data_IF_215842426374
#
_entry.id   IF_215842426374
#
_cell.length_a   1.000
_cell.length_b   1.000
_cell.length_c   1.000
_cell.angle_alpha   90.00
_cell.angle_beta   90.00
_cell.angle_gamma   90.00
#
_symmetry.space_group_name_H-M   'P 1'
#
loop_
_entity.id
_entity.type
_entity.pdbx_description
1 polymer ?
#
# COMPACT_ATOMS: atom_id res chain seq x y z
N UNK A 1 45.72 28.06 -17.06
CA UNK A 1 45.01 27.71 -16.24
C UNK A 1 44.49 26.25 -17.01
N UNK A 2 44.38 25.27 -16.60
CA UNK A 2 43.70 23.81 -17.61
C UNK A 2 42.85 22.85 -16.14
N UNK A 3 41.96 23.25 -16.49
CA UNK A 3 40.50 21.80 -15.69
C UNK A 3 40.57 20.68 -16.03
N UNK A 4 41.71 19.65 -15.13
CA UNK A 4 41.06 18.29 -15.50
C UNK A 4 39.99 17.92 -14.83
N UNK A 5 39.06 17.56 -15.66
CA UNK A 5 37.95 16.73 -15.59
C UNK A 5 38.57 15.27 -14.85
N UNK A 6 38.52 14.97 -13.87
CA UNK A 6 38.52 13.33 -13.00
C UNK A 6 37.29 12.79 -13.64
N UNK A 7 37.56 11.73 -14.59
CA UNK A 7 36.55 10.79 -14.44
C UNK A 7 36.57 9.88 -13.35
N UNK A 8 35.27 9.97 -12.39
CA UNK A 8 35.03 8.76 -11.27
C UNK A 8 34.16 7.64 -12.30
N UNK A 9 34.43 6.47 -11.27
CA UNK A 9 34.24 5.25 -12.30
C UNK A 9 33.31 5.04 -11.90
N UNK A 10 32.39 4.80 -13.07
CA UNK A 10 30.70 4.61 -12.63
C UNK A 10 30.70 2.59 -12.00
N UNK A 11 31.31 1.82 -11.65
CA UNK A 11 31.30 0.71 -11.03
C UNK A 11 30.81 0.10 -10.46
N UNK A 12 30.23 0.65 -9.51
CA UNK A 12 29.42 0.33 -8.44
C UNK A 12 27.77 -0.06 -9.08
N UNK A 13 27.52 0.82 -9.43
CA UNK A 13 25.86 1.40 -10.26
C UNK A 13 25.35 0.02 -10.76
N UNK A 14 26.65 -0.70 -11.43
CA UNK A 14 26.08 -1.92 -12.46
C UNK A 14 26.00 -3.43 -12.24
N UNK A 15 26.60 -3.17 -10.62
CA UNK A 15 26.59 -4.51 -9.87
C UNK A 15 25.14 -4.54 -8.60
N UNK A 16 25.22 -3.90 -8.50
CA UNK A 16 23.96 -3.17 -7.92
C UNK A 16 22.34 -3.41 -8.57
N UNK A 17 22.42 -2.82 -9.86
CA UNK A 17 21.45 -2.72 -10.72
C UNK A 17 21.45 -4.84 -11.42
N UNK A 18 22.56 -5.67 -11.37
CA UNK A 18 22.50 -6.65 -11.65
C UNK A 18 21.98 -7.52 -10.44
N UNK A 19 22.24 -7.14 -9.68
CA UNK A 19 21.52 -7.98 -8.47
C UNK A 19 20.91 -7.87 -8.06
N UNK A 20 20.00 -6.65 -7.65
CA UNK A 20 18.60 -6.72 -8.14
C UNK A 20 17.52 -7.14 -9.26
N UNK A 21 17.74 -6.95 -9.89
CA UNK A 21 17.21 -8.35 -11.49
C UNK A 21 17.25 -9.80 -10.65
N UNK A 22 18.49 -9.76 -10.55
CA UNK A 22 18.50 -11.16 -10.04
C UNK A 22 17.67 -11.50 -8.94
N UNK A 23 17.59 -10.98 -7.74
CA UNK A 23 16.32 -10.87 -6.77
C UNK A 23 14.83 -10.99 -7.20
N UNK A 24 14.66 -10.15 -8.12
CA UNK A 24 13.12 -10.16 -8.55
C UNK A 24 13.01 -10.98 -9.62
N UNK A 25 13.77 -11.59 -10.67
CA UNK A 25 13.38 -12.53 -11.56
C UNK A 25 12.88 -13.91 -10.03
N UNK A 26 13.95 -13.80 -9.29
CA UNK A 26 13.97 -14.89 -8.40
C UNK A 26 12.36 -14.62 -7.63
N UNK A 27 11.87 -13.80 -6.91
CA UNK A 27 10.74 -13.85 -6.16
C UNK A 27 9.57 -13.97 -7.41
N UNK A 28 9.71 -13.23 -8.55
CA UNK A 28 8.43 -13.84 -9.52
C UNK A 28 8.58 -15.28 -9.90
N UNK A 29 9.88 -16.14 -10.23
CA UNK A 29 10.02 -17.55 -9.99
C UNK A 29 9.03 -18.31 -9.14
N UNK A 30 9.55 -17.87 -7.83
CA UNK A 30 8.85 -18.55 -6.53
C UNK A 30 7.66 -18.04 -6.53
N UNK A 31 7.18 -16.80 -6.59
CA UNK A 31 5.56 -16.54 -6.73
C UNK A 31 4.93 -17.56 -7.67
N UNK A 32 5.37 -17.84 -8.76
CA UNK A 32 4.81 -18.66 -10.06
C UNK A 32 4.64 -20.06 -9.42
N UNK A 33 5.86 -20.60 -8.74
CA UNK A 33 5.75 -21.82 -8.26
C UNK A 33 4.93 -21.67 -6.58
N UNK A 34 4.62 -21.05 -5.84
CA UNK A 34 4.23 -21.13 -4.83
C UNK A 34 2.49 -21.22 -5.16
N UNK A 35 1.86 -19.81 -6.73
CA UNK A 35 0.80 -19.43 -6.64
C UNK A 35 -0.53 -20.40 -7.27
N UNK A 36 1.11 -21.46 -7.87
CA UNK A 36 -0.06 -22.98 -8.62
C UNK A 36 -1.14 -21.46 -9.37
N UNK A 37 -0.80 -20.77 -9.83
CA UNK A 37 -1.68 -19.71 -10.14
C UNK A 37 -2.69 -19.86 -11.43
N UNK A 38 -3.97 -20.15 -11.18
CA UNK A 38 -4.51 -20.11 -12.67
C UNK A 38 -4.89 -18.91 -12.96
N UNK A 39 -4.54 -18.50 -14.35
CA UNK A 39 -4.17 -17.70 -15.26
C UNK A 39 -5.65 -17.10 -16.10
N UNK A 40 -6.28 -16.34 -15.91
CA UNK A 40 -7.84 -16.08 -16.07
C UNK A 40 -7.29 -14.57 -17.07
N UNK A 41 -8.19 -15.29 -18.54
CA UNK A 41 -8.08 -13.94 -19.52
C UNK A 41 -9.13 -13.30 -19.97
N UNK A 42 -9.44 -12.32 -19.45
CA UNK A 42 -10.61 -11.80 -20.05
C UNK A 42 -10.49 -11.04 -21.79
N UNK A 43 -11.55 -10.21 -22.03
CA UNK A 43 -11.50 -8.99 -23.27
C UNK A 43 -10.19 -8.62 -23.66
N UNK A 44 -9.74 -7.79 -21.78
CA UNK A 44 -8.83 -6.95 -22.18
C UNK A 44 -8.01 -6.60 -20.74
N UNK A 45 -8.42 -7.90 -19.79
CA UNK A 45 -7.62 -8.02 -18.47
C UNK A 45 -7.09 -9.82 -18.70
N UNK A 46 -5.58 -9.62 -17.44
CA UNK A 46 -5.53 -10.84 -17.19
C UNK A 46 -5.45 -10.66 -15.49
N UNK A 47 -5.98 -11.88 -15.01
CA UNK A 47 -5.72 -12.06 -13.48
C UNK A 47 -5.06 -13.50 -12.89
N UNK A 48 -4.03 -13.07 -12.31
CA UNK A 48 -3.39 -14.45 -11.57
C UNK A 48 -4.23 -14.91 -10.51
N UNK A 49 -4.82 -15.88 -9.94
CA UNK A 49 -5.47 -16.14 -8.96
C UNK A 49 -4.85 -17.23 -8.28
N UNK A 50 -4.95 -17.15 -6.52
CA UNK A 50 -4.04 -17.80 -5.23
C UNK A 50 -4.69 -19.19 -5.04
N UNK A 51 -4.14 -19.98 -4.17
CA UNK A 51 -5.00 -21.18 -3.18
C UNK A 51 -5.71 -20.60 -2.73
N UNK A 52 -5.05 -19.51 -1.94
CA UNK A 52 -5.23 -18.79 -0.60
C UNK A 52 -4.64 -17.57 -0.70
N UNK A 53 -5.82 -16.44 0.61
CA UNK A 53 -4.86 -15.40 0.42
C UNK A 53 -3.54 -15.57 1.38
N UNK A 54 -2.88 -16.63 2.23
CA UNK A 54 -1.99 -16.54 2.94
C UNK A 54 -0.64 -16.70 1.82
N UNK A 55 -0.99 -17.31 0.50
CA UNK A 55 0.04 -17.67 -0.25
C UNK A 55 -0.19 -16.19 -1.35
N UNK A 56 -1.06 -15.66 -1.77
CA UNK A 56 -1.34 -14.07 -1.98
C UNK A 56 -0.38 -13.61 -0.94
N UNK A 57 -0.54 -13.21 -0.15
CA UNK A 57 -0.13 -12.40 1.21
C UNK A 57 1.97 -12.54 1.32
N UNK A 58 2.51 -13.91 1.50
CA UNK A 58 3.49 -14.11 0.99
C UNK A 58 4.04 -13.23 0.13
N UNK A 59 3.73 -14.12 -1.18
CA UNK A 59 4.06 -13.45 -2.76
C UNK A 59 4.35 -12.04 -2.69
N UNK A 60 3.33 -11.10 -1.82
CA UNK A 60 3.44 -10.01 -2.03
C UNK A 60 4.54 -9.36 -0.81
N UNK A 61 4.32 -10.23 0.40
CA UNK A 61 5.62 -9.55 1.11
C UNK A 61 6.74 -9.97 0.73
N UNK A 62 7.41 -11.11 0.07
CA UNK A 62 8.48 -11.05 -1.05
C UNK A 62 9.09 -10.45 -1.74
N UNK A 63 7.73 -10.27 -2.84
CA UNK A 63 8.01 -8.99 -3.57
C UNK A 63 8.13 -7.67 -3.08
N UNK A 64 7.78 -7.43 -1.98
CA UNK A 64 7.95 -5.88 -1.36
C UNK A 64 9.80 -6.28 -0.87
N UNK A 65 10.11 -7.31 -0.03
CA UNK A 65 11.61 -7.69 0.30
C UNK A 65 12.19 -6.96 -0.59
N UNK A 66 11.72 -7.73 -2.11
CA UNK A 66 12.74 -7.85 -2.70
C UNK A 66 12.86 -6.62 -3.55
N UNK A 67 12.08 -5.38 -3.69
CA UNK A 67 11.89 -4.79 -4.30
C UNK A 67 12.31 -3.50 -3.80
N UNK A 68 12.90 -3.31 -2.49
CA UNK A 68 12.61 -2.27 -1.08
C UNK A 68 13.60 -1.40 -1.39
N UNK A 69 14.87 -1.56 -2.18
CA UNK A 69 15.57 -0.44 -2.56
C UNK A 69 15.45 0.65 -3.60
N UNK A 70 14.19 0.31 -4.73
CA UNK A 70 13.93 0.15 -5.54
C UNK A 70 12.65 1.72 -5.73
N UNK A 71 12.71 2.24 -6.39
CA UNK A 71 11.67 3.71 -6.46
C UNK A 71 11.25 3.90 -7.98
N UNK A 72 9.73 3.32 -8.08
CA UNK A 72 8.90 3.11 -9.96
C UNK A 72 8.74 4.70 -10.26
N UNK A 73 7.55 5.25 -8.89
CA UNK A 73 7.34 6.16 -9.18
C UNK A 73 8.06 7.50 -9.65
N UNK A 74 8.15 8.78 -9.87
CA UNK A 74 9.14 9.54 -9.74
C UNK A 74 8.31 10.88 -8.96
N UNK A 75 9.28 11.55 -8.23
CA UNK A 75 8.38 12.78 -7.65
C UNK A 75 7.66 14.09 -8.14
N UNK A 76 8.35 13.93 -9.64
CA UNK A 76 7.91 15.11 -10.34
C UNK A 76 6.16 14.49 -10.60
N UNK A 77 5.88 12.73 -11.27
CA UNK A 77 5.04 12.83 -11.39
C UNK A 77 3.91 13.22 -9.77
N UNK A 78 4.57 13.02 -8.80
CA UNK A 78 3.29 13.05 -7.60
C UNK A 78 3.32 14.46 -7.65
N UNK A 79 3.82 15.80 -7.62
CA UNK A 79 3.87 17.02 -7.65
C UNK A 79 3.53 17.29 -8.89
N UNK A 80 3.09 16.67 -9.94
CA UNK A 80 2.12 17.06 -10.86
C UNK A 80 0.48 16.62 -10.38
N UNK A 81 0.17 15.60 -9.74
CA UNK A 81 -0.32 15.31 -9.45
C UNK A 81 -1.57 15.79 -7.93
N UNK A 82 -0.55 16.43 -7.37
CA UNK A 82 -0.76 16.93 -5.96
C UNK A 82 -0.99 18.40 -6.96
N UNK A 83 -0.71 19.46 -7.41
CA UNK A 83 -1.11 20.19 -8.43
C UNK A 83 -2.58 20.02 -8.91
N UNK A 84 -2.73 19.04 -9.73
CA UNK A 84 -4.42 18.64 -10.16
C UNK A 84 -4.92 18.49 -9.13
N UNK A 85 -4.82 17.52 -7.97
CA UNK A 85 -5.86 17.91 -6.17
C UNK A 85 -5.86 19.41 -6.18
N UNK A 86 -4.58 19.85 -5.38
CA UNK A 86 -5.15 21.43 -5.36
C UNK A 86 -6.42 22.13 -6.19
N UNK A 87 -6.15 22.08 -7.59
CA UNK A 87 -6.83 22.82 -8.53
C UNK A 87 -8.45 22.26 -8.65
N UNK A 88 -8.69 20.99 -8.52
CA UNK A 88 -9.83 19.79 -8.28
C UNK A 88 -10.28 20.45 -6.82
N UNK A 89 -9.47 20.22 -5.88
CA UNK A 89 -10.35 20.12 -4.42
C UNK A 89 -10.02 21.37 -3.72
N UNK A 90 -9.52 22.46 -3.91
CA UNK A 90 -8.60 23.02 -3.49
C UNK A 90 -8.10 23.02 -2.23
N UNK A 91 -8.50 23.02 -1.21
CA UNK A 91 -7.47 22.24 0.24
C UNK A 91 -7.63 21.10 0.43
N UNK A 92 -6.98 20.37 0.31
CA UNK A 92 -6.96 18.60 0.38
C UNK A 92 -6.44 18.23 2.00
N UNK A 93 -7.31 17.64 2.93
CA UNK A 93 -6.74 17.74 4.39
C UNK A 93 -6.60 16.49 4.92
N UNK A 94 -6.99 15.43 4.13
CA UNK A 94 -6.80 13.57 4.45
C UNK A 94 -6.72 12.71 2.87
N UNK A 95 -5.67 12.19 2.44
CA UNK A 95 -5.14 11.23 1.56
C UNK A 95 -4.13 10.11 2.00
N UNK A 96 -4.66 9.32 0.91
CA UNK A 96 -4.25 7.71 1.11
C UNK A 96 -3.58 7.27 0.02
N UNK A 97 -2.59 6.83 -0.46
CA UNK A 97 -1.59 6.28 -0.79
C UNK A 97 -1.11 4.49 -1.02
N UNK A 98 -1.99 3.67 -2.02
CA UNK A 98 -2.03 2.30 -1.47
C UNK A 98 -0.65 1.69 -2.51
N UNK A 99 -0.12 0.96 -1.50
CA UNK A 99 1.55 0.15 -2.09
C UNK A 99 2.20 0.68 -2.32
N UNK A 100 2.72 1.29 -1.16
CA UNK A 100 3.66 2.69 -1.18
C UNK A 100 5.41 2.09 -0.59
N UNK A 101 5.57 1.26 -0.61
CA UNK A 101 6.51 0.38 0.32
C UNK A 101 7.52 1.13 1.40
N UNK A 102 8.25 2.04 0.69
CA UNK A 102 8.86 2.73 1.27
C UNK A 102 8.56 3.82 1.74
N UNK A 103 7.32 4.29 1.49
CA UNK A 103 6.65 5.72 2.06
C UNK A 103 6.95 6.57 1.19
N UNK A 104 7.42 7.10 -0.11
CA UNK A 104 8.23 7.99 -0.87
C UNK A 104 6.83 9.04 -1.11
N UNK A 105 5.34 8.30 -1.58
CA UNK A 105 4.48 8.75 -2.40
C UNK A 105 3.74 9.86 -1.35
N UNK A 106 3.06 9.19 0.17
CA UNK A 106 3.20 10.27 0.37
C UNK A 106 3.60 11.29 1.31
N UNK A 107 5.34 10.90 1.50
CA UNK A 107 6.18 12.15 1.60
C UNK A 107 6.14 13.32 0.75
N UNK A 108 6.01 12.69 -0.52
CA UNK A 108 5.92 13.87 -1.35
C UNK A 108 4.40 14.55 -1.73
N UNK A 109 3.86 13.91 -1.83
CA UNK A 109 2.48 14.80 -1.74
C UNK A 109 2.33 15.33 -0.31
N UNK A 110 2.54 15.11 0.97
CA UNK A 110 2.67 15.73 2.13
C UNK A 110 3.53 17.20 1.67
N UNK A 111 4.83 16.99 0.84
CA UNK A 111 5.63 18.33 0.78
C UNK A 111 4.67 19.53 -0.21
N UNK A 112 3.58 18.92 -1.26
CA UNK A 112 2.85 19.82 -1.89
C UNK A 112 1.71 20.20 -1.35
N UNK A 113 1.31 19.42 -0.68
CA UNK A 113 -0.33 19.85 -0.38
C UNK A 113 0.00 20.20 1.33
N UNK A 114 0.06 21.34 1.83
CA UNK A 114 0.93 21.66 2.72
C UNK A 114 -0.51 21.62 3.71
N UNK A 115 -0.66 20.85 4.86
CA UNK A 115 -1.35 20.75 6.13
C UNK A 115 -2.27 19.80 5.67
N UNK A 116 -1.62 18.89 4.83
CA UNK A 116 -2.74 17.56 4.65
C UNK A 116 -1.96 16.60 5.24
N UNK A 117 -2.82 15.75 5.86
CA UNK A 117 -2.56 14.70 6.11
C UNK A 117 -2.15 13.14 5.24
N UNK A 118 -1.36 12.73 4.74
CA UNK A 118 -1.45 11.65 3.63
C UNK A 118 -0.79 10.93 4.20
N UNK A 119 -1.07 9.37 4.00
CA UNK A 119 -0.79 8.34 5.36
C UNK A 119 -0.20 7.42 3.43
N UNK A 120 0.51 6.10 3.62
CA UNK A 120 0.74 4.78 2.84
C UNK A 120 0.13 4.02 2.76
N UNK A 121 0.01 3.11 2.56
CA UNK A 121 -0.37 1.44 3.06
C UNK A 121 0.51 0.15 2.39
N UNK A 122 1.21 -0.38 2.81
CA UNK A 122 1.55 -1.87 2.18
C UNK A 122 1.42 -3.17 2.97
N UNK A 123 0.91 -4.01 2.46
CA UNK A 123 1.29 -5.47 3.34
C UNK A 123 1.82 -6.02 3.85
N UNK A 124 3.53 -5.67 3.55
CA UNK A 124 4.49 -6.14 4.56
C UNK A 124 4.45 -5.19 5.67
N UNK A 125 4.92 -6.35 6.21
CA UNK A 125 5.33 -5.38 7.70
C UNK A 125 6.65 -4.51 8.14
N UNK A 126 7.02 -4.46 6.63
CA UNK A 126 8.20 -3.30 6.32
C UNK A 126 7.65 -2.00 6.44
N UNK A 127 5.82 -1.98 6.16
CA UNK A 127 5.35 -0.56 6.52
C UNK A 127 5.83 0.16 8.09
N UNK A 128 5.87 -0.55 8.80
CA UNK A 128 6.46 -0.04 10.03
C UNK A 128 7.25 0.91 10.37
N UNK A 129 8.63 0.44 9.60
CA UNK A 129 9.89 1.33 9.42
C UNK A 129 10.00 2.17 8.54
N UNK A 130 8.64 3.03 7.86
CA UNK A 130 8.74 4.34 7.03
C UNK A 130 7.73 5.58 7.50
N UNK A 131 8.11 6.06 8.00
CA UNK A 131 7.20 7.48 8.34
C UNK A 131 5.85 7.82 7.57
N UNK A 132 4.31 7.64 8.54
CA UNK A 132 3.00 7.73 7.56
C UNK A 132 2.79 6.84 7.34
N UNK A 133 3.19 5.68 6.94
CA UNK A 133 3.14 4.18 6.50
C UNK A 133 2.38 3.04 7.60
N UNK A 134 1.19 2.54 7.04
CA UNK A 134 0.76 1.64 7.89
C UNK A 134 0.86 -0.05 7.37
N UNK A 135 1.04 -1.06 8.06
CA UNK A 135 0.87 -2.28 7.61
C UNK A 135 -0.79 -2.44 7.40
N UNK A 136 -1.41 -2.28 6.51
CA UNK A 136 -2.86 -3.20 5.54
C UNK A 136 -3.05 -3.29 4.25
N UNK A 137 -3.62 -4.58 4.07
CA UNK A 137 -3.84 -4.53 3.27
C UNK A 137 -4.71 -4.17 2.24
N UNK A 138 -5.05 -3.80 1.00
CA UNK A 138 -5.54 -2.59 0.41
C UNK A 138 -6.72 -3.12 -0.02
N UNK A 139 -6.95 -4.38 0.16
CA UNK A 139 -8.57 -4.99 -0.38
C UNK A 139 -9.55 -4.99 0.91
N UNK A 140 -8.76 -4.92 2.07
CA UNK A 140 -9.77 -4.59 3.38
C UNK A 140 -10.31 -3.28 3.52
N UNK A 141 -11.47 -2.88 4.02
CA UNK A 141 -12.05 -1.18 4.02
C UNK A 141 -11.68 -1.19 5.47
N UNK A 142 -11.02 -0.15 5.90
CA UNK A 142 -10.66 0.39 7.30
C UNK A 142 -11.88 1.52 7.64
N UNK A 143 -12.42 0.90 8.99
CA UNK A 143 -13.87 1.66 9.06
C UNK A 143 -13.11 3.23 9.55
N UNK A 144 -11.46 3.32 10.03
CA UNK A 144 -11.18 4.53 10.45
C UNK A 144 -10.84 5.58 9.32
N UNK A 145 -10.87 4.86 7.62
CA UNK A 145 -10.94 5.86 6.80
C UNK A 145 -12.37 6.49 5.58
N UNK A 146 -13.39 5.09 5.87
CA UNK A 146 -14.55 5.05 5.59
C UNK A 146 -15.09 6.84 5.62
N UNK A 147 -15.14 7.25 3.94
CA UNK A 147 -15.88 8.09 3.75
C UNK A 147 -14.88 9.60 4.27
N UNK A 148 -13.85 9.78 4.24
CA UNK A 148 -12.73 10.89 4.93
C UNK A 148 -12.05 11.11 3.94
N UNK A 149 -11.76 10.11 2.82
CA UNK A 149 -10.25 10.91 2.16
C UNK A 149 -10.53 11.81 1.01
N UNK A 150 -9.66 12.89 0.73
CA UNK A 150 -10.19 13.77 -0.04
C UNK A 150 -9.81 12.83 -1.36
N UNK A 151 -8.74 12.15 -1.20
CA UNK A 151 -8.18 11.65 -2.89
C UNK A 151 -7.36 9.83 -1.84
N UNK A 152 -7.37 9.44 -3.14
CA UNK A 152 -6.60 8.17 -3.24
C UNK A 152 -5.53 7.94 -3.84
N UNK A 153 -4.57 7.20 -3.97
CA UNK A 153 -3.36 7.38 -5.00
C UNK A 153 -3.02 5.97 -4.89
N UNK A 154 -2.85 5.37 -5.95
CA UNK A 154 -2.42 4.08 -6.23
C UNK A 154 -1.80 3.82 -7.93
N UNK A 155 -0.06 3.40 -7.66
CA UNK A 155 0.28 3.00 -9.04
C UNK A 155 1.10 1.30 -8.79
N UNK A 156 0.02 0.83 -7.83
CA UNK A 156 0.51 -0.81 -7.28
C UNK A 156 -0.89 -1.60 -7.35
N UNK A 157 -2.02 -0.96 -7.75
CA UNK A 157 -3.14 -1.32 -7.93
C UNK A 157 -3.09 -3.39 -9.18
N UNK A 158 -2.48 -3.20 -10.09
CA UNK A 158 -1.97 -4.44 -10.22
C UNK A 158 -1.44 -5.54 -9.36
N UNK A 159 -1.54 -5.15 -8.26
CA UNK A 159 -0.94 -6.43 -7.17
C UNK A 159 -2.15 -6.56 -6.76
N UNK A 160 -3.49 -6.33 -7.03
CA UNK A 160 -4.53 -6.90 -6.53
C UNK A 160 -5.04 -8.26 -7.32
N UNK A 161 -5.13 -9.13 -6.06
CA UNK A 161 -5.65 -10.28 -6.20
C UNK A 161 -7.35 -10.64 -6.85
N UNK A 162 -8.01 -9.56 -5.93
CA UNK A 162 -9.38 -8.96 -6.58
C UNK A 162 -9.73 -7.60 -6.74
N UNK A 163 -9.33 -7.30 -7.66
CA UNK A 163 -9.49 -6.10 -8.27
C UNK A 163 -10.82 -5.03 -7.94
N UNK A 164 -12.01 -5.91 -7.82
CA UNK A 164 -13.09 -5.37 -7.97
C UNK A 164 -13.17 -4.90 -6.36
N UNK A 165 -13.05 -5.93 -5.67
CA UNK A 165 -13.27 -5.38 -3.96
C UNK A 165 -11.90 -4.41 -3.64
N UNK A 166 -10.48 -4.42 -4.45
CA UNK A 166 -9.62 -3.35 -3.94
C UNK A 166 -10.29 -1.89 -4.54
N UNK A 167 -10.80 -1.74 -5.49
CA UNK A 167 -11.33 -0.17 -5.68
C UNK A 167 -12.38 -0.34 -4.74
N UNK A 168 -13.58 -0.95 -4.88
CA UNK A 168 -14.43 -0.62 -4.04
C UNK A 168 -13.87 -0.31 -2.72
N UNK A 169 -13.16 -0.95 -1.82
CA UNK A 169 -12.66 -0.61 -0.47
C UNK A 169 -11.73 0.97 -0.87
N UNK A 170 -11.85 1.44 -1.99
CA UNK A 170 -10.67 2.66 -1.46
C UNK A 170 -11.72 3.81 -2.38
N UNK A 171 -12.75 3.30 -3.00
CA UNK A 171 -13.66 4.84 -3.15
C UNK A 171 -14.51 4.59 -1.80
N UNK A 172 -14.74 3.72 -1.03
CA UNK A 172 -15.34 3.64 -0.36
C UNK A 172 -14.58 4.79 1.57
N UNK A 173 -13.66 4.58 1.06
CA UNK A 173 -12.48 5.71 1.69
C UNK A 173 -12.75 7.20 1.32
N UNK A 174 -13.19 7.54 0.08
CA UNK A 174 -13.37 8.73 -0.33
C UNK A 174 -14.60 9.35 0.54
N UNK A 175 -14.12 10.72 0.66
CA UNK A 175 -15.79 11.67 1.14
C UNK A 175 -16.44 11.78 0.05
N UNK A 176 -17.54 12.17 -0.39
CA UNK A 176 -18.51 12.32 -1.66
C UNK A 176 -17.81 13.91 -2.36
N UNK A 177 -17.51 13.68 -3.53
CA UNK A 177 -16.72 14.41 -4.32
C UNK A 177 -15.30 14.23 -4.79
N UNK A 178 -14.91 13.11 -3.42
CA UNK A 178 -13.36 13.00 -3.77
C UNK A 178 -12.82 12.12 -4.83
N UNK A 179 -11.39 11.77 -5.12
CA UNK A 179 -10.83 11.36 -6.13
C UNK A 179 -10.43 10.20 -5.87
N UNK A 180 -10.26 9.29 -6.80
CA UNK A 180 -9.40 8.58 -6.84
C UNK A 180 -8.51 8.44 -7.91
N UNK A 181 -7.11 8.36 -8.07
CA UNK A 181 -5.83 8.59 -9.07
C UNK A 181 -5.64 7.08 -9.38
N UNK A 182 -5.50 6.84 -10.13
CA UNK A 182 -4.72 5.25 -10.44
C UNK A 182 -3.90 5.14 -11.84
N UNK A 183 -2.45 5.18 -11.50
CA UNK A 183 -1.57 5.29 -12.47
C UNK A 183 -1.78 4.35 -13.55
N UNK A 184 -1.84 4.30 -14.88
CA UNK A 184 -2.14 3.51 -15.78
C UNK A 184 -0.24 3.71 -17.41
N UNK A 185 0.08 2.45 -16.84
CA UNK A 185 1.65 2.04 -17.71
C UNK A 185 1.79 1.09 -18.26
N UNK A 186 2.66 0.98 -18.58
CA UNK A 186 3.53 -0.25 -19.95
C UNK A 186 3.32 -1.35 -18.88
N UNK A 187 3.37 -1.28 -17.41
CA UNK A 187 3.83 -2.38 -16.88
C UNK A 187 2.63 -2.78 -16.29
N UNK A 188 1.32 -2.20 -16.10
CA UNK A 188 0.41 -2.33 -15.78
C UNK A 188 -1.05 -3.16 -17.00
N UNK A 189 -0.56 -3.45 -18.08
CA UNK A 189 -1.06 -4.05 -19.43
C UNK A 189 -1.06 -5.49 -19.09
N UNK A 190 -1.83 -5.88 -19.53
CA UNK A 190 -2.11 -7.58 -19.45
C UNK A 190 -1.11 -8.36 -19.89
N UNK A 191 -0.13 -7.96 -20.86
CA UNK A 191 1.25 -8.70 -21.33
C UNK A 191 2.10 -8.79 -19.81
N UNK A 192 2.10 -8.03 -19.04
CA UNK A 192 2.82 -7.65 -18.22
C UNK A 192 2.55 -8.57 -17.25
N UNK A 193 1.31 -8.82 -16.61
CA UNK A 193 1.13 -10.08 -16.09
C UNK A 193 1.61 -10.80 -15.36
N UNK A 194 2.16 -10.82 -14.04
CA UNK A 194 2.57 -12.41 -13.68
C UNK A 194 1.86 -12.70 -12.27
N UNK A 195 2.45 -13.53 -11.53
CA UNK A 195 2.34 -13.66 -9.82
C UNK A 195 2.35 -13.14 -9.10
N UNK A 196 3.32 -11.88 -9.69
CA UNK A 196 3.64 -11.06 -8.08
C UNK A 196 2.72 -9.57 -8.61
N UNK A 197 2.69 -9.35 -9.80
CA UNK A 197 1.90 -8.24 -10.45
C UNK A 197 0.60 -8.63 -10.83
N UNK A 198 -0.07 -9.48 -10.02
CA UNK A 198 -1.09 -10.66 -10.60
C UNK A 198 -2.45 -10.11 -11.25
N UNK A 199 -2.69 -8.72 -11.68
CA UNK A 199 -3.78 -7.69 -12.36
C UNK A 199 -3.34 -7.25 -13.57
N UNK A 200 -3.41 -7.23 -14.68
CA UNK A 200 -3.28 -6.13 -15.27
C UNK A 200 -4.52 -5.94 -16.88
N UNK A 201 -4.60 -4.72 -17.12
CA UNK A 201 -5.67 -4.79 -17.82
C UNK A 201 -5.28 -3.48 -18.79
N UNK A 202 -5.84 -3.13 -20.25
CA UNK A 202 -5.96 -2.04 -20.64
C UNK A 202 -6.47 -0.97 -19.98
N UNK A 203 -6.35 0.31 -20.60
CA UNK A 203 -6.64 1.70 -19.97
C UNK A 203 -8.48 1.63 -19.78
N UNK A 204 -9.16 1.05 -21.01
CA UNK A 204 -10.32 0.46 -21.56
C UNK A 204 -10.85 -0.11 -20.33
N UNK A 205 -10.10 -1.24 -19.99
CA UNK A 205 -10.56 -2.66 -18.88
C UNK A 205 -10.65 -1.84 -17.10
N UNK A 206 -9.57 -1.07 -17.64
CA UNK A 206 -9.24 -0.76 -16.19
C UNK A 206 -10.40 0.58 -15.44
N UNK A 207 -10.88 1.25 -16.72
CA UNK A 207 -12.21 2.01 -16.57
C UNK A 207 -13.37 0.70 -16.35
N UNK A 208 -13.45 -0.19 -17.17
CA UNK A 208 -14.75 -0.96 -17.41
C UNK A 208 -14.82 -1.29 -15.85
N UNK A 209 -14.11 -1.76 -15.41
CA UNK A 209 -13.77 -2.59 -14.14
C UNK A 209 -14.11 -1.56 -12.98
N UNK A 210 -14.13 -0.48 -12.96
CA UNK A 210 -14.52 0.41 -12.08
C UNK A 210 -15.56 0.71 -12.26
N UNK A 211 -16.56 0.75 -13.74
CA UNK A 211 -17.56 1.28 -13.70
C UNK A 211 -18.26 0.04 -13.67
N UNK A 212 -18.08 -0.99 -13.06
CA UNK A 212 -18.56 -2.40 -12.89
C UNK A 212 -18.90 -2.52 -11.20
N UNK A 213 -17.55 -1.95 -10.27
CA UNK A 213 -17.32 -2.57 -9.18
C UNK A 213 -17.12 -1.04 -8.28
N UNK A 214 -17.93 -0.11 -8.77
CA UNK A 214 -17.70 1.09 -8.16
C UNK A 214 -18.66 1.86 -8.40
N UNK A 215 -19.55 2.09 -9.73
CA UNK A 215 -20.48 2.85 -11.10
C UNK A 215 -21.65 3.51 -9.63
N UNK A 216 -21.93 2.53 -8.62
CA UNK A 216 -22.93 3.33 -7.88
C UNK A 216 -22.36 4.21 -7.22
N UNK A 217 -20.96 4.31 -6.54
CA UNK A 217 -20.51 5.28 -5.72
C UNK A 217 -19.96 6.02 -6.32
N UNK A 218 -19.49 6.69 -8.03
CA UNK A 218 -18.79 7.24 -8.60
C UNK A 218 -19.02 7.11 -10.00
N UNK A 219 -17.86 7.80 -10.70
CA UNK A 219 -17.58 7.40 -12.11
C UNK A 219 -16.48 7.84 -12.53
N UNK A 220 -15.84 7.59 -13.62
CA UNK A 220 -14.49 8.14 -14.02
C UNK A 220 -15.05 9.13 -14.84
N UNK A 221 -13.90 10.41 -14.43
CA UNK A 221 -14.19 11.83 -14.61
C UNK A 221 -13.09 12.22 -15.78
N UNK A 222 -12.34 11.18 -15.81
CA UNK A 222 -11.04 11.35 -16.84
C UNK A 222 -9.55 10.80 -16.77
N UNK A 223 -8.98 11.01 -18.18
CA UNK A 223 -7.69 10.52 -17.60
C UNK A 223 -6.89 11.87 -17.60
N UNK A 224 -5.46 11.94 -17.07
CA UNK A 224 -4.56 12.90 -17.36
C UNK A 224 -3.28 11.73 -17.89
N UNK A 225 -3.05 12.58 -19.34
CA UNK A 225 -2.16 12.16 -19.89
C UNK A 225 -1.08 12.58 -19.70
N UNK A 226 0.13 11.78 -19.40
CA UNK A 226 1.57 11.92 -19.04
C UNK A 226 2.51 10.96 -19.96
N UNK A 227 1.48 10.23 -20.83
CA UNK A 227 2.71 9.21 -21.97
C UNK A 227 4.08 9.81 -22.46
N UNK A 228 4.21 11.39 -22.59
CA UNK A 228 5.02 11.65 -23.27
C UNK A 228 6.46 12.31 -22.37
N UNK A 229 5.61 11.89 -21.12
CA UNK A 229 6.93 12.65 -20.09
C UNK A 229 7.88 11.36 -20.13
N UNK A 230 9.41 11.59 -20.07
CA UNK A 230 10.50 11.32 -20.02
C UNK A 230 10.94 10.51 -19.45
N UNK A 231 10.53 11.14 -17.96
CA UNK A 231 11.45 10.28 -16.37
C UNK A 231 10.38 9.00 -16.13
N UNK A 232 8.27 9.36 -16.26
CA UNK A 232 7.53 8.39 -15.81
C UNK A 232 6.03 8.73 -16.97
N UNK A 233 6.52 8.37 -18.01
CA UNK A 233 5.49 7.78 -19.10
C UNK A 233 4.24 7.28 -18.64
N UNK A 234 3.62 8.01 -17.86
CA UNK A 234 1.77 7.10 -17.52
C UNK A 234 0.38 8.01 -18.24
N UNK A 235 -0.59 7.56 -17.87
CA UNK A 235 -1.97 7.87 -17.94
C UNK A 235 -2.19 7.58 -16.73
N UNK A 236 -3.33 8.76 -16.12
CA UNK A 236 -3.55 8.43 -14.64
C UNK A 236 -5.25 8.57 -15.27
N UNK A 237 -6.02 7.33 -14.51
CA UNK A 237 -7.47 7.24 -14.68
C UNK A 237 -7.77 8.36 -13.58
N UNK A 238 -9.12 9.15 -13.59
CA UNK A 238 -9.33 10.02 -12.71
C UNK A 238 -11.07 9.31 -12.51
N UNK A 239 -11.16 8.13 -11.21
CA UNK A 239 -12.84 8.47 -10.71
C UNK A 239 -13.11 8.98 -9.65
N UNK A 240 -14.19 10.16 -9.36
CA UNK A 240 -14.33 10.86 -8.68
C UNK A 240 -16.04 10.23 -7.94
N UNK A 241 -15.53 9.94 -7.00
CA UNK A 241 -16.76 9.63 -5.95
C UNK A 241 -18.30 10.58 -6.18
N UNK A 242 -19.68 10.33 -6.39
CA UNK A 242 -20.54 10.96 -6.42
C UNK A 242 -20.79 11.72 -4.96
N UNK A 243 -21.38 12.94 -5.30
CA UNK A 243 -21.44 13.60 -4.39
C UNK A 243 -23.12 13.20 -3.75
N UNK A 244 -23.14 12.68 -2.03
CA UNK A 244 -24.13 11.83 -2.15
C UNK A 244 -25.15 13.41 -1.67
N UNK A 245 -26.06 13.45 -2.68
CA UNK A 245 -27.78 14.29 -2.50
C UNK A 245 -27.68 13.53 -0.52
N UNK A 246 -27.90 14.02 0.03
CA UNK A 246 -28.01 13.83 1.40
C UNK A 246 -29.78 13.65 1.75
N UNK A 247 -30.55 13.50 0.53
CA UNK A 247 -31.38 12.83 0.71
C UNK A 247 -32.27 11.49 0.58
N UNK A 248 -31.18 10.86 0.23
CA UNK A 248 -31.01 8.95 0.36
C UNK A 248 -30.76 8.50 1.47
N UNK A 249 -31.08 9.04 2.74
CA UNK A 249 -31.53 8.01 3.95
C UNK A 249 -31.31 8.52 5.12
N UNK A 250 -33.07 8.17 5.11
CA UNK A 250 -33.90 8.57 5.71
C UNK A 250 -34.54 6.85 5.67
N UNK A 251 -33.80 5.58 6.49
CA UNK A 251 -35.22 4.52 6.24
C UNK A 251 -36.44 4.81 7.01
N UNK A 252 -37.23 5.23 6.28
CA UNK A 252 -38.70 5.09 7.32
C UNK A 252 -38.88 4.24 8.04
N UNK A 253 -38.84 5.42 9.52
CA UNK A 253 -39.43 4.51 10.62
C UNK A 253 -40.87 3.54 10.30
N UNK A 254 -40.80 2.79 10.63
CA UNK A 254 -41.67 1.56 10.62
C UNK A 254 -42.99 2.21 11.70
N UNK A 255 -43.96 2.84 11.05
CA UNK A 255 -44.86 2.96 11.96
C UNK A 255 -45.81 1.69 12.31
N UNK A 256 -45.55 1.70 13.69
CA UNK A 256 -46.99 1.00 14.37
C UNK A 256 -47.20 -0.44 13.41
N UNK A 257 -46.39 -1.57 13.62
CA UNK A 257 -48.02 -3.11 14.58
C UNK A 257 -47.47 -3.66 15.40
N UNK A 258 -48.53 -3.32 16.73
CA UNK A 258 -48.35 -3.17 17.89
C UNK A 258 -48.17 -5.19 18.42
N UNK A 259 -47.38 -5.56 18.70
CA UNK A 259 -47.11 -7.04 18.96
C UNK A 259 -48.36 -7.76 20.23
N UNK A 260 -49.08 -8.15 20.22
CA UNK A 260 -49.72 -9.56 20.99
C UNK A 260 -48.85 -9.95 22.31
N UNK A 261 -48.96 -9.82 23.55
CA UNK A 261 -48.00 -10.24 24.28
C UNK A 261 -48.00 -11.42 24.30
N UNK A 262 -46.92 -12.26 23.81
CA UNK A 262 -46.59 -13.50 24.06
C UNK A 262 -45.50 -14.22 25.23
N UNK A 263 -46.33 -14.92 25.95
CA UNK A 263 -45.83 -15.20 27.46
C UNK A 263 -43.65 -15.15 27.28
N UNK A 264 -43.21 -15.27 28.39
CA UNK A 264 -41.93 -15.38 29.42
C UNK A 264 -41.48 -16.75 28.99
N UNK A 265 -40.58 -17.16 27.96
CA UNK A 265 -39.83 -18.30 28.13
C UNK A 265 -39.43 -18.25 29.37
N UNK A 266 -39.64 -19.86 30.05
CA UNK A 266 -39.07 -20.04 31.79
C UNK A 266 -37.27 -20.25 31.45
N UNK A 267 -36.69 -20.00 32.47
CA UNK A 267 -35.46 -19.66 32.42
C UNK A 267 -34.78 -21.52 32.83
N UNK A 268 -33.62 -21.06 31.68
CA UNK A 268 -32.79 -22.66 31.63
C UNK A 268 -32.40 -22.71 32.94
N UNK A 269 -32.07 -23.95 33.35
CA UNK A 269 -31.39 -24.38 34.52
C UNK A 269 -29.86 -24.09 34.23
N UNK A 270 -29.27 -23.72 35.66
CA UNK A 270 -28.04 -23.35 36.06
C UNK A 270 -26.70 -24.83 35.84
N UNK A 271 -25.67 -24.57 35.22
CA UNK A 271 -24.46 -25.56 34.83
C UNK A 271 -24.44 -26.20 36.06
N UNK A 272 -24.16 -27.35 36.19
CA UNK A 272 -23.32 -27.66 37.95
C UNK A 272 -22.22 -27.16 37.87
N UNK A 273 -21.99 -26.48 39.23
CA UNK A 273 -20.25 -26.85 39.28
C UNK A 273 -19.60 -28.29 39.28
N UNK A 274 -18.63 -27.93 38.84
CA UNK A 274 -17.68 -29.31 38.66
C UNK A 274 -16.34 -28.85 39.85
N UNK A 275 -15.69 -29.45 40.43
CA UNK A 275 -15.19 -29.55 41.47
C UNK A 275 -13.83 -29.19 41.15
N UNK A 276 -13.46 -28.64 41.59
CA UNK A 276 -11.62 -27.80 41.86
C UNK A 276 -11.00 -29.16 42.30
N UNK A 277 -9.73 -29.90 41.78
CA UNK A 277 -8.58 -30.67 42.65
C UNK A 277 -7.69 -29.24 43.06
N UNK A 278 -7.14 -29.93 44.56
CA UNK A 278 -6.42 -28.80 45.16
C UNK A 278 -5.07 -28.85 44.89
N UNK A 279 -3.84 -28.25 44.60
CA UNK A 279 -2.65 -28.35 44.63
C UNK A 279 -1.83 -29.53 44.70
N UNK A 280 -0.56 -29.90 43.99
CA UNK A 280 0.85 -28.60 44.40
C UNK A 280 1.53 -29.52 43.75
N UNK A 281 2.59 -28.20 43.36
CA UNK A 281 4.47 -28.77 43.50
C UNK A 281 5.36 -27.40 42.79
N UNK A 282 5.60 -26.81 43.80
CA UNK A 282 6.57 -25.94 43.74
C UNK A 282 7.76 -26.19 42.99
N UNK A 283 7.87 -24.51 41.25
CA UNK A 283 9.07 -25.06 41.07
C UNK A 283 9.66 -23.76 40.88
N UNK A 284 11.14 -24.15 41.83
CA UNK A 284 12.17 -22.85 41.89
C UNK A 284 12.67 -21.98 40.89
N UNK A 285 12.70 -21.14 41.31
CA UNK A 285 13.20 -19.79 40.41
C UNK A 285 14.45 -19.64 39.53
N UNK A 286 14.61 -19.93 38.20
CA UNK A 286 15.85 -20.00 37.79
C UNK A 286 17.09 -19.14 37.84
N UNK A 287 18.35 -19.02 38.01
CA UNK A 287 19.22 -18.19 38.54
C UNK A 287 19.03 -16.86 37.22
N UNK A 288 18.97 -15.93 38.01
CA UNK A 288 19.86 -14.26 37.09
C UNK A 288 21.00 -14.56 36.40
N UNK A 289 20.99 -14.51 35.35
CA UNK A 289 22.33 -14.71 34.09
C UNK A 289 22.56 -12.87 34.68
N UNK A 290 23.95 -13.14 34.98
CA UNK A 290 24.94 -11.88 35.18
C UNK A 290 25.65 -11.46 33.61
N UNK A 291 24.77 -10.47 33.09
CA UNK A 291 25.32 -9.81 31.83
C UNK A 291 26.63 -9.23 32.16
N UNK A 292 27.91 -9.57 31.70
CA UNK A 292 29.01 -8.86 32.11
C UNK A 292 29.57 -8.01 30.94
N UNK A 293 29.31 -6.57 31.28
CA UNK A 293 29.63 -5.97 30.14
C UNK A 293 31.14 -5.66 30.04
N UNK A 294 31.17 -6.17 28.72
CA UNK A 294 32.73 -5.93 28.45
C UNK A 294 32.96 -4.47 27.62
N UNK A 295 33.65 -3.84 28.37
CA UNK A 295 34.58 -2.64 28.03
C UNK A 295 35.19 -2.92 26.37
N UNK A 296 34.24 -1.80 25.65
CA UNK A 296 35.24 -0.87 24.81
C UNK A 296 36.26 -0.71 24.80
N UNK A 297 37.31 -1.07 23.44
CA UNK A 297 38.94 -0.87 23.80
C UNK A 297 38.96 0.96 23.33
N UNK A 298 39.37 1.81 24.24
CA UNK A 298 39.63 3.00 23.82
C UNK A 298 40.56 3.04 22.83
N UNK A 299 39.78 4.03 21.14
CA UNK A 299 40.67 4.45 20.36
C UNK A 299 41.72 5.48 20.90
N UNK A 300 42.69 5.38 20.32
CA UNK A 300 44.17 6.20 20.55
C UNK A 300 44.07 7.34 19.79
N UNK A 301 43.81 8.39 20.00
CA UNK A 301 43.82 9.82 19.51
C UNK A 301 45.49 9.65 18.89
N UNK A 302 45.61 9.71 17.76
CA UNK A 302 46.97 10.33 16.78
C UNK A 302 46.65 11.68 16.64
N UNK A 303 47.66 12.52 17.01
CA UNK A 303 48.02 13.55 17.50
C UNK A 303 49.11 14.24 16.13
N UNK A 304 48.64 14.89 14.96
CA UNK A 304 49.32 15.37 13.64
C UNK A 304 50.16 16.17 14.07
N UNK A 305 51.48 16.40 14.04
CA UNK A 305 52.24 17.05 14.57
C UNK A 305 52.29 18.41 13.57
N UNK A 306 52.39 19.77 13.88
CA UNK A 306 52.81 20.41 13.25
C UNK A 306 54.12 20.85 12.85
N UNK A 307 54.71 20.51 11.76
CA UNK A 307 56.32 20.71 11.24
C UNK A 307 56.07 22.00 10.04
N UNK A 308 57.36 22.64 11.04
CA UNK A 308 57.60 24.55 10.52
C UNK A 308 59.26 23.80 10.34
N UNK A 309 59.91 24.31 8.89
CA UNK A 309 61.12 24.84 8.59
C UNK A 309 61.27 24.51 7.39
N UNK A 310 61.17 26.05 6.44
CA UNK A 310 62.80 26.93 6.02
C UNK A 310 63.56 25.76 5.17
N UNK A 311 63.43 26.43 3.78
CA UNK A 311 64.08 25.94 2.71
C UNK A 311 63.50 26.96 1.50
#
# INVERSE_FOLDING_TARGET
MRYRFAKTRNGGQKGQISMAKGMFRRAVSDAEQLATASRQEGEDYVLFSYPDYDTYRKVQEAGNKAKLGAQYVKKSHIFFLARHLTEALGQVGFGLCHGVRRGKEQAWFRRVLKGAEVIGTDISETATQFPNTVQWDFHEPNPAWAGKADFVYSNSWDHAYDPGKAFRAWVESLKPGGVLLLDHSAGHQPRTTNALDPFGATEAGLMRILAESCGDLGQVSGVLDRSTEADYPCRVVVFTRSAVTAEAQVPAAAKTARPKAAAKPKPAPAPKAEARPKAEAKAKPAPKATVKAKAAPKAKAATAKAGTSTG
#
